data_IF_623007401157
#
_entry.id   IF_623007401157
#
_cell.length_a   1.000
_cell.length_b   1.000
_cell.length_c   1.000
_cell.angle_alpha   90.00
_cell.angle_beta   90.00
_cell.angle_gamma   90.00
#
_symmetry.space_group_name_H-M   'P 1'
#
loop_
_entity.id
_entity.type
_entity.pdbx_description
1 polymer ?
#
# COMPACT_ATOMS: atom_id res chain seq x y z
N UNK A 1 -4.28 43.81 -3.64
CA UNK A 1 -4.81 42.64 -2.85
C UNK A 1 -4.45 41.37 -4.02
N UNK A 2 -4.01 40.84 -4.32
CA UNK A 2 -4.11 39.83 -5.50
C UNK A 2 -5.06 38.63 -4.87
N UNK A 3 -6.24 38.63 -5.48
CA UNK A 3 -7.01 37.23 -5.38
C UNK A 3 -6.41 36.41 -5.59
N UNK A 4 -6.45 35.39 -4.17
CA UNK A 4 -5.95 34.01 -4.59
C UNK A 4 -6.80 33.21 -4.90
N UNK A 5 -6.92 32.57 -6.13
CA UNK A 5 -7.83 31.93 -6.72
C UNK A 5 -7.97 30.59 -6.27
N UNK A 6 -9.20 29.73 -5.71
CA UNK A 6 -9.57 28.73 -5.16
C UNK A 6 -8.58 27.77 -5.44
N UNK A 7 -8.34 27.39 -6.41
CA UNK A 7 -7.40 26.34 -7.34
C UNK A 7 -5.93 26.94 -6.44
N UNK A 8 -5.26 27.92 -6.65
CA UNK A 8 -4.03 28.36 -5.74
C UNK A 8 -4.37 28.05 -4.47
N UNK A 9 -5.45 28.41 -3.67
CA UNK A 9 -5.99 27.73 -2.20
C UNK A 9 -5.79 26.29 -2.09
N UNK A 10 -6.81 25.66 -3.22
CA UNK A 10 -6.52 23.90 -2.76
C UNK A 10 -5.04 23.36 -3.30
N UNK A 11 -4.10 24.01 -4.02
CA UNK A 11 -2.59 24.10 -4.46
C UNK A 11 -1.52 23.93 -3.37
N UNK A 12 -2.33 25.04 -2.63
CA UNK A 12 -1.56 25.45 -0.91
C UNK A 12 -1.67 24.56 0.09
N UNK A 13 -3.55 24.09 -0.19
CA UNK A 13 -3.49 23.18 1.21
C UNK A 13 -3.02 21.42 1.12
N UNK A 14 -2.57 21.10 -0.27
CA UNK A 14 -2.65 19.75 -1.03
C UNK A 14 -0.87 20.07 -0.44
N UNK A 15 0.02 21.55 -0.57
CA UNK A 15 1.00 21.19 -0.84
C UNK A 15 1.52 21.66 0.97
N UNK A 16 0.84 21.87 1.75
CA UNK A 16 1.02 21.50 3.48
C UNK A 16 0.64 20.66 4.26
N UNK A 17 -0.12 19.39 3.30
CA UNK A 17 0.07 18.13 4.16
C UNK A 17 0.84 17.72 3.70
N UNK A 18 1.65 17.48 2.79
CA UNK A 18 2.86 17.13 2.03
C UNK A 18 1.97 15.70 1.63
N UNK A 19 3.24 14.74 0.92
CA UNK A 19 2.58 13.60 0.13
C UNK A 19 3.06 12.20 0.43
N UNK A 20 2.71 11.66 1.22
CA UNK A 20 3.08 10.22 2.26
C UNK A 20 3.39 9.15 0.98
N UNK A 21 4.44 9.10 1.34
CA UNK A 21 5.07 7.40 0.18
C UNK A 21 5.65 6.90 1.30
N UNK A 22 5.35 5.22 1.04
CA UNK A 22 6.12 4.55 1.69
C UNK A 22 7.19 3.03 1.28
N UNK A 23 8.51 3.32 1.46
CA UNK A 23 9.52 2.72 0.79
C UNK A 23 9.43 1.53 1.91
N UNK A 24 9.48 0.37 1.47
CA UNK A 24 9.99 -1.06 2.16
C UNK A 24 11.43 -1.35 1.37
N UNK A 25 12.33 -1.77 2.01
CA UNK A 25 13.69 -2.35 1.60
C UNK A 25 13.92 -3.52 1.84
N UNK A 26 13.95 -4.51 0.89
CA UNK A 26 14.34 -5.83 1.53
C UNK A 26 15.57 -5.95 0.77
N UNK A 27 16.53 -7.38 1.62
CA UNK A 27 17.59 -7.69 1.10
C UNK A 27 18.63 -8.96 1.78
N UNK A 28 19.12 -9.37 1.21
CA UNK A 28 20.41 -10.19 1.97
C UNK A 28 20.74 -9.28 3.30
N UNK A 29 21.53 -10.05 4.23
CA UNK A 29 22.28 -9.39 5.40
C UNK A 29 23.34 -9.49 5.10
N UNK A 30 24.08 -7.93 4.97
CA UNK A 30 25.32 -7.13 4.43
C UNK A 30 25.08 -6.57 2.88
N UNK A 31 24.01 -6.85 2.88
CA UNK A 31 23.29 -5.94 1.40
C UNK A 31 23.70 -4.34 0.47
N UNK A 32 23.92 -3.80 2.23
CA UNK A 32 24.15 -2.33 2.12
C UNK A 32 23.05 -1.64 2.09
N UNK A 33 21.58 -2.30 2.46
CA UNK A 33 20.59 -1.64 2.47
C UNK A 33 20.46 -0.25 3.72
N UNK A 34 20.74 -0.38 4.66
CA UNK A 34 20.85 0.98 5.55
C UNK A 34 21.81 2.13 5.28
N UNK A 35 23.05 1.44 5.01
CA UNK A 35 23.58 2.79 3.90
C UNK A 35 23.10 3.45 2.67
N UNK A 36 22.56 2.71 1.99
CA UNK A 36 21.62 2.92 1.07
C UNK A 36 20.49 3.81 1.34
N UNK A 37 19.52 3.92 2.43
CA UNK A 37 18.47 4.42 2.81
C UNK A 37 19.13 5.72 3.54
N UNK A 38 20.20 5.88 4.01
CA UNK A 38 20.57 7.15 4.85
C UNK A 38 21.27 7.85 3.41
N UNK A 39 22.11 7.50 2.02
CA UNK A 39 22.42 8.05 0.81
C UNK A 39 20.92 8.49 0.30
N UNK A 40 19.76 7.81 0.49
CA UNK A 40 18.80 8.33 -0.31
C UNK A 40 17.84 9.81 0.48
N UNK A 41 17.71 9.16 1.73
CA UNK A 41 17.53 10.32 2.67
C UNK A 41 18.69 11.72 2.39
N UNK A 42 19.71 11.61 2.55
CA UNK A 42 20.79 12.88 2.29
C UNK A 42 21.53 12.66 3.83
N UNK A 43 20.95 12.20 5.27
CA UNK A 43 21.34 12.11 6.27
C UNK A 43 20.99 10.88 7.27
N UNK A 44 21.98 10.83 8.36
CA UNK A 44 22.04 9.22 8.83
C UNK A 44 20.53 9.22 9.59
N UNK A 45 19.91 8.38 9.07
CA UNK A 45 18.51 7.47 9.76
C UNK A 45 18.70 6.44 10.12
N UNK A 46 19.15 5.54 9.68
CA UNK A 46 19.29 4.33 10.05
C UNK A 46 20.61 3.96 10.65
N UNK A 47 20.95 3.57 11.62
CA UNK A 47 22.47 3.20 12.60
C UNK A 47 22.76 1.81 11.32
N UNK A 48 24.12 1.99 10.71
CA UNK A 48 24.48 1.13 9.91
C UNK A 48 25.16 -0.13 11.03
N UNK A 49 25.22 -0.27 11.91
CA UNK A 49 25.89 -0.67 13.23
C UNK A 49 25.06 -1.84 13.85
N UNK A 50 23.39 -1.55 13.82
CA UNK A 50 22.92 -2.60 14.13
C UNK A 50 22.25 -3.89 13.66
N UNK A 51 22.47 -4.97 13.42
CA UNK A 51 21.58 -5.66 13.12
C UNK A 51 19.78 -5.84 13.84
N UNK A 52 18.90 -5.92 13.08
CA UNK A 52 17.56 -5.88 13.68
C UNK A 52 17.61 -7.34 13.77
N UNK A 53 17.37 -7.81 15.41
CA UNK A 53 17.07 -9.09 16.10
C UNK A 53 15.99 -9.56 15.20
N UNK A 54 15.96 -10.90 15.15
CA UNK A 54 15.11 -12.03 14.18
C UNK A 54 14.40 -12.26 15.48
N UNK A 55 12.73 -11.94 15.28
CA UNK A 55 12.12 -12.54 16.77
C UNK A 55 12.36 -13.47 17.16
N UNK A 56 11.89 -14.00 18.10
CA UNK A 56 12.17 -15.06 19.42
C UNK A 56 10.92 -15.57 18.70
N UNK A 57 10.34 -16.90 18.98
CA UNK A 57 9.42 -17.97 18.60
C UNK A 57 8.71 -17.68 20.19
N UNK A 58 8.80 -16.52 20.97
CA UNK A 58 7.93 -16.65 22.45
C UNK A 58 6.67 -15.34 22.26
N UNK A 59 6.95 -14.73 21.73
CA UNK A 59 6.00 -13.70 20.79
C UNK A 59 4.50 -13.80 20.37
N UNK A 60 3.72 -13.83 21.17
CA UNK A 60 2.02 -14.27 20.85
C UNK A 60 1.43 -13.19 20.03
N UNK A 61 2.25 -12.04 19.93
CA UNK A 61 1.74 -11.21 19.47
C UNK A 61 2.13 -10.62 18.42
N UNK A 62 1.64 -10.26 17.17
CA UNK A 62 2.66 -10.44 15.60
C UNK A 62 3.30 -9.09 15.98
N UNK A 63 4.41 -9.06 16.60
CA UNK A 63 5.33 -8.13 16.87
C UNK A 63 5.99 -8.36 15.37
N UNK A 64 6.09 -7.20 14.75
CA UNK A 64 6.82 -7.03 12.95
C UNK A 64 8.06 -6.36 13.61
N UNK A 65 9.17 -7.04 14.23
CA UNK A 65 10.43 -6.12 14.09
C UNK A 65 10.76 -5.35 13.11
N UNK A 66 10.24 -4.72 12.15
CA UNK A 66 11.00 -3.88 10.83
C UNK A 66 10.58 -2.59 11.86
N UNK A 67 12.39 -1.94 11.34
CA UNK A 67 12.58 -0.86 11.63
C UNK A 67 11.47 0.36 10.48
N UNK A 68 10.57 1.00 11.14
CA UNK A 68 10.22 1.81 10.65
C UNK A 68 10.57 3.62 11.14
N UNK A 69 11.02 4.40 10.01
CA UNK A 69 11.24 5.83 10.15
C UNK A 69 10.73 6.69 9.15
N UNK A 70 10.48 7.92 9.63
CA UNK A 70 9.67 8.88 8.78
C UNK A 70 10.78 10.11 8.47
N UNK A 71 10.69 10.50 7.64
CA UNK A 71 11.54 11.38 7.17
C UNK A 71 11.09 12.71 6.27
N UNK A 72 10.87 13.44 6.84
CA UNK A 72 10.56 14.88 5.67
C UNK A 72 11.43 15.59 4.85
N UNK A 73 11.16 15.35 3.91
CA UNK A 73 12.14 15.98 2.31
C UNK A 73 10.92 16.92 1.80
N UNK A 74 11.89 18.11 1.72
CA UNK A 74 11.58 19.42 0.67
C UNK A 74 12.11 18.66 -0.58
N UNK A 75 10.89 19.00 -1.54
CA UNK A 75 11.22 19.18 -3.08
C UNK A 75 11.86 20.77 -3.46
N UNK A 76 12.38 20.60 -4.62
CA UNK A 76 13.08 21.79 -4.93
C UNK A 76 11.82 23.05 -5.72
N UNK A 77 10.77 22.74 -5.40
CA UNK A 77 9.06 23.35 -5.56
C UNK A 77 8.52 23.14 -4.36
N UNK A 78 9.13 23.12 -3.17
CA UNK A 78 8.80 23.33 -2.02
C UNK A 78 7.88 22.54 -1.47
N UNK A 79 7.47 21.15 -2.34
CA UNK A 79 6.57 20.47 -2.13
C UNK A 79 6.85 19.49 -1.29
N UNK A 80 6.37 19.39 0.08
CA UNK A 80 6.62 18.49 1.32
C UNK A 80 6.25 16.81 1.12
N UNK A 81 6.94 16.08 1.10
CA UNK A 81 7.34 14.33 0.95
C UNK A 81 7.42 14.05 2.34
N UNK A 82 6.54 13.04 2.81
CA UNK A 82 6.54 12.63 3.94
C UNK A 82 7.05 11.04 3.73
N UNK A 83 8.29 10.83 3.32
CA UNK A 83 8.87 9.25 2.98
C UNK A 83 8.77 8.55 4.53
N UNK A 84 7.97 7.96 4.40
CA UNK A 84 8.21 6.42 5.79
C UNK A 84 9.10 5.46 4.64
N UNK A 85 10.56 4.76 5.81
CA UNK A 85 10.99 3.41 5.19
C UNK A 85 10.87 2.85 6.38
N UNK A 86 10.52 1.45 5.75
CA UNK A 86 10.63 0.39 6.51
C UNK A 86 11.99 -0.59 5.92
N UNK A 87 12.82 -0.44 7.02
CA UNK A 87 14.05 -1.40 6.84
C UNK A 87 13.57 -2.73 7.33
N UNK A 88 13.84 -3.80 6.24
CA UNK A 88 13.48 -5.44 7.04
C UNK A 88 14.32 -5.76 8.02
N UNK A 89 14.34 -6.73 8.59
CA UNK A 89 15.58 -8.36 8.88
C UNK A 89 15.90 -8.45 7.69
N UNK A 90 17.56 -8.63 8.02
CA UNK A 90 17.80 -9.51 6.97
C UNK A 90 17.87 -10.81 7.11
N UNK A 91 18.05 -11.73 5.64
CA UNK A 91 17.56 -12.95 5.44
C UNK A 91 19.48 -13.13 4.82
N UNK A 92 18.96 -14.77 5.39
CA UNK A 92 20.29 -15.64 4.39
C UNK A 92 21.34 -15.78 5.15
N UNK A 93 21.20 -15.47 6.65
CA UNK A 93 22.08 -15.62 7.63
C UNK A 93 21.80 -17.04 8.45
N UNK A 94 20.69 -17.51 8.27
CA UNK A 94 20.01 -18.15 9.31
C UNK A 94 20.07 -19.47 8.05
N UNK A 95 19.72 -20.95 8.59
CA UNK A 95 19.51 -22.19 8.06
C UNK A 95 17.80 -22.03 7.44
N UNK A 96 17.34 -21.55 8.66
CA UNK A 96 15.61 -21.47 8.02
C UNK A 96 15.21 -19.80 8.01
N UNK A 97 14.94 -19.29 7.20
CA UNK A 97 14.55 -18.08 6.59
C UNK A 97 12.89 -17.68 6.54
N UNK A 98 12.04 -18.83 6.55
CA UNK A 98 11.10 -18.59 6.30
C UNK A 98 10.25 -18.08 7.42
N UNK A 99 11.01 -17.83 8.64
CA UNK A 99 10.04 -16.71 9.60
C UNK A 99 10.32 -15.06 9.19
N UNK A 100 11.53 -14.98 8.11
CA UNK A 100 12.09 -13.73 7.68
C UNK A 100 10.89 -13.51 6.44
N UNK A 101 10.62 -14.28 6.20
CA UNK A 101 9.66 -14.07 4.23
C UNK A 101 8.49 -14.04 5.29
N UNK A 102 8.09 -14.61 5.91
CA UNK A 102 6.50 -14.69 6.78
C UNK A 102 6.33 -13.40 7.20
N UNK A 103 7.35 -12.58 7.78
CA UNK A 103 7.18 -11.60 8.51
C UNK A 103 6.96 -10.12 7.41
N UNK A 104 7.83 -10.55 6.38
CA UNK A 104 8.18 -9.34 5.59
C UNK A 104 6.12 -9.45 4.92
N UNK A 105 6.16 -10.94 4.27
CA UNK A 105 4.01 -11.05 3.63
C UNK A 105 3.25 -10.64 4.43
N UNK A 106 3.21 -11.29 5.83
CA UNK A 106 2.21 -10.66 6.99
C UNK A 106 2.33 -9.07 6.95
N UNK A 107 3.57 -8.35 7.18
CA UNK A 107 3.49 -6.73 7.07
C UNK A 107 2.69 -6.13 6.32
N UNK A 108 2.91 -7.04 4.63
CA UNK A 108 2.41 -6.40 3.82
C UNK A 108 1.24 -6.25 3.66
N UNK A 109 0.41 -7.97 4.02
CA UNK A 109 -1.04 -8.45 4.00
C UNK A 109 -1.72 -6.83 5.30
N UNK A 110 -0.82 -7.00 6.37
CA UNK A 110 -1.88 -6.40 7.52
C UNK A 110 -2.12 -5.10 7.10
N UNK A 111 -1.17 -3.99 6.25
CA UNK A 111 -1.38 -2.99 6.22
C UNK A 111 -2.50 -2.66 4.66
N UNK A 112 -3.01 -3.59 4.13
CA UNK A 112 -3.82 -3.98 3.05
C UNK A 112 -5.16 -4.40 4.25
N UNK A 113 -5.34 -4.97 5.31
CA UNK A 113 -5.89 -5.40 5.96
C UNK A 113 -6.88 -3.83 6.84
N UNK A 114 -5.90 -3.34 7.04
CA UNK A 114 -5.82 -2.48 8.26
C UNK A 114 -6.82 -1.12 7.06
N UNK A 115 -6.40 -1.04 5.87
CA UNK A 115 -7.55 -0.45 4.78
C UNK A 115 -8.74 -1.08 4.88
N UNK A 116 -8.57 -2.12 4.58
CA UNK A 116 -9.96 -2.90 4.17
C UNK A 116 -11.12 -2.61 5.59
N UNK A 117 -10.33 -2.53 6.81
CA UNK A 117 -11.28 -2.37 7.70
C UNK A 117 -11.57 -1.27 8.13
N UNK A 118 -10.73 -0.02 8.17
CA UNK A 118 -11.15 1.04 7.86
C UNK A 118 -12.40 1.84 6.33
N UNK A 119 -12.38 0.70 5.28
CA UNK A 119 -13.20 0.94 4.46
C UNK A 119 -14.87 0.74 4.71
N UNK A 120 -14.57 -0.51 5.75
CA UNK A 120 -15.86 -1.31 6.02
C UNK A 120 -16.51 -0.83 7.14
N UNK A 121 -15.75 0.48 7.84
CA UNK A 121 -16.85 0.96 8.78
C UNK A 121 -17.42 2.03 8.22
N UNK A 122 -18.71 2.23 9.48
CA UNK A 122 -19.93 3.02 9.06
C UNK A 122 -19.31 3.88 8.93
N UNK A 123 -18.32 4.54 10.13
CA UNK A 123 -17.67 5.99 10.43
C UNK A 123 -16.61 5.63 10.23
N UNK A 124 -16.10 5.95 8.54
CA UNK A 124 -14.77 6.62 8.37
C UNK A 124 -14.02 7.69 9.00
N UNK A 125 -12.69 7.49 9.59
CA UNK A 125 -12.00 8.44 10.10
C UNK A 125 -11.39 8.84 9.15
N UNK A 126 -11.61 10.46 9.19
CA UNK A 126 -11.25 11.89 8.04
C UNK A 126 -9.48 12.03 7.94
N UNK A 127 -9.12 11.43 9.01
CA UNK A 127 -7.90 11.46 9.15
C UNK A 127 -6.48 10.22 9.47
N UNK A 128 -7.53 9.18 8.66
CA UNK A 128 -6.70 7.95 8.56
C UNK A 128 -5.35 8.17 7.66
N UNK A 129 -4.36 7.50 7.82
CA UNK A 129 -2.78 7.84 7.27
C UNK A 129 -3.13 6.43 6.40
N UNK A 130 -2.54 6.77 5.10
CA UNK A 130 -2.42 5.28 4.22
C UNK A 130 -1.18 4.63 4.46
N UNK A 131 -1.15 4.07 5.20
CA UNK A 131 0.32 2.94 5.71
C UNK A 131 0.52 2.21 4.56
N UNK A 132 0.18 1.96 3.72
CA UNK A 132 0.24 1.03 2.56
C UNK A 132 1.58 0.92 1.95
N UNK A 133 2.37 0.22 1.62
CA UNK A 133 4.07 -0.10 1.22
C UNK A 133 3.93 0.52 -0.39
N UNK A 134 4.45 1.18 -1.06
CA UNK A 134 3.91 1.53 -2.42
C UNK A 134 5.19 1.29 -3.33
N UNK A 135 6.24 1.07 -3.09
CA UNK A 135 7.36 0.23 -3.48
C UNK A 135 8.10 -0.19 -2.94
N UNK A 136 8.31 -1.56 -3.29
CA UNK A 136 9.75 -2.61 -2.24
C UNK A 136 11.03 -2.22 -3.22
N UNK A 137 12.06 -2.16 -2.55
CA UNK A 137 12.94 -1.91 -2.99
C UNK A 137 13.92 -3.55 -2.65
N UNK A 138 14.12 -4.24 -3.68
CA UNK A 138 14.79 -5.72 -3.38
C UNK A 138 16.34 -5.64 -4.13
N UNK A 139 17.15 -5.76 -2.86
CA UNK A 139 18.33 -5.74 -3.40
C UNK A 139 18.66 -6.85 -2.99
N UNK A 140 19.72 -7.41 -4.47
CA UNK A 140 19.91 -8.62 -5.42
C UNK A 140 21.47 -8.61 -4.47
N UNK A 141 22.43 -9.32 -4.15
CA UNK A 141 23.99 -9.40 -4.47
C UNK A 141 24.26 -9.66 -5.49
N UNK A 142 25.27 -8.70 -5.85
CA UNK A 142 26.42 -8.83 -7.07
C UNK A 142 26.85 -10.24 -7.15
N UNK A 143 26.61 -11.46 -7.77
CA UNK A 143 26.94 -12.48 -7.74
C UNK A 143 27.79 -12.52 -9.17
N UNK A 144 26.99 -11.88 -10.03
CA UNK A 144 27.60 -12.22 -11.77
C UNK A 144 27.02 -13.51 -12.15
N UNK A 145 26.06 -13.89 -11.54
CA UNK A 145 25.42 -15.35 -11.81
C UNK A 145 23.73 -15.07 -11.79
N UNK A 146 23.13 -14.23 -11.96
CA UNK A 146 22.23 -14.07 -11.92
C UNK A 146 21.54 -14.31 -10.16
N UNK A 147 19.80 -14.57 -10.07
CA UNK A 147 19.23 -14.84 -8.81
C UNK A 147 19.46 -16.10 -8.36
N UNK A 148 19.50 -16.20 -6.92
CA UNK A 148 20.07 -17.07 -5.80
C UNK A 148 19.05 -17.80 -5.79
N UNK A 149 18.19 -19.20 -5.99
CA UNK A 149 17.14 -19.37 -5.29
C UNK A 149 15.96 -18.72 -3.93
N UNK A 150 17.20 -18.24 -2.81
CA UNK A 150 16.82 -17.90 -1.48
C UNK A 150 15.64 -16.34 -2.28
N UNK A 151 16.11 -15.72 -3.01
CA UNK A 151 15.60 -14.15 -3.78
C UNK A 151 14.54 -14.87 -4.65
N UNK A 152 14.71 -15.90 -5.16
CA UNK A 152 13.68 -16.56 -6.18
C UNK A 152 12.59 -16.89 -5.37
N UNK A 153 12.92 -16.99 -4.12
CA UNK A 153 11.69 -18.18 -3.21
C UNK A 153 10.60 -16.52 -2.59
N UNK A 154 11.19 -15.39 -2.08
CA UNK A 154 10.95 -14.58 -1.63
C UNK A 154 10.01 -13.64 -2.75
N UNK A 155 10.72 -13.33 -3.65
CA UNK A 155 10.59 -12.40 -4.72
C UNK A 155 9.14 -13.54 -5.30
N UNK A 156 8.93 -14.81 -5.34
CA UNK A 156 7.59 -14.88 -5.67
C UNK A 156 6.24 -15.05 -4.64
N UNK A 157 6.30 -14.84 -3.30
CA UNK A 157 5.82 -14.52 -2.05
C UNK A 157 5.12 -13.39 -2.42
N UNK A 158 6.62 -12.11 -2.59
CA UNK A 158 6.03 -10.59 -2.91
C UNK A 158 5.22 -10.11 -4.37
N UNK A 159 5.40 -11.10 -4.94
CA UNK A 159 4.92 -10.71 -6.47
C UNK A 159 2.87 -10.74 -5.96
N UNK A 160 3.15 -9.62 -6.81
CA UNK A 160 1.30 -9.10 -6.72
C UNK A 160 0.71 -8.96 -5.53
N UNK A 161 1.67 -8.41 -4.38
CA UNK A 161 1.35 -7.82 -2.80
C UNK A 161 2.39 -6.43 -2.90
N UNK A 162 2.97 -6.12 -3.93
CA UNK A 162 3.99 -5.00 -4.30
C UNK A 162 4.28 -4.69 -4.78
N UNK A 163 4.69 -3.36 -5.14
CA UNK A 163 5.90 -2.81 -6.97
C UNK A 163 7.13 -3.17 -6.05
N UNK A 164 7.99 -3.98 -6.94
CA UNK A 164 8.95 -4.45 -6.46
C UNK A 164 10.16 -4.06 -8.04
N UNK A 165 10.70 -3.58 -7.38
CA UNK A 165 11.94 -2.83 -8.07
C UNK A 165 13.08 -3.23 -7.81
N UNK A 166 13.51 -4.27 -8.71
CA UNK A 166 14.78 -4.83 -8.45
C UNK A 166 16.10 -4.07 -8.43
N UNK A 167 17.21 -4.31 -7.46
CA UNK A 167 17.99 -3.19 -7.22
C UNK A 167 19.66 -4.24 -7.28
N UNK A 168 20.48 -4.04 -7.83
CA UNK A 168 22.15 -4.51 -7.65
C UNK A 168 22.25 -3.63 -6.23
N UNK A 169 22.59 -4.65 -5.67
CA UNK A 169 23.77 -3.56 -4.55
C UNK A 169 25.31 -3.83 -4.69
N UNK A 170 25.59 -2.81 -4.24
CA UNK A 170 27.43 -2.56 -4.60
C UNK A 170 27.85 -2.69 -5.80
N UNK A 171 27.17 -2.15 -6.70
CA UNK A 171 27.49 -2.45 -8.59
C UNK A 171 29.19 -2.58 -8.55
N UNK A 172 29.47 -1.82 -7.77
CA UNK A 172 31.24 -1.25 -8.08
C UNK A 172 31.95 -2.69 -7.68
N UNK A 173 31.13 -3.68 -7.11
CA UNK A 173 32.30 -4.88 -6.76
C UNK A 173 32.15 -5.71 -8.27
N UNK A 174 31.38 -5.43 -9.47
CA UNK A 174 31.30 -6.26 -10.91
C UNK A 174 31.97 -5.06 -11.68
N UNK A 175 32.75 -5.79 -12.60
CA UNK A 175 33.05 -4.86 -13.68
C UNK A 175 32.25 -4.63 -14.82
N UNK A 176 32.06 -3.69 -15.79
CA UNK A 176 30.95 -3.52 -16.67
C UNK A 176 30.91 -4.16 -17.32
N UNK A 177 31.28 -5.21 -17.78
CA UNK A 177 30.79 -6.64 -19.03
C UNK A 177 30.20 -7.65 -17.56
N UNK A 178 30.67 -7.55 -16.59
CA UNK A 178 30.10 -8.45 -15.46
C UNK A 178 28.45 -8.15 -14.70
N UNK A 179 28.81 -6.39 -14.92
CA UNK A 179 27.52 -5.83 -14.55
C UNK A 179 26.34 -6.43 -15.63
N UNK A 180 26.73 -5.88 -16.86
CA UNK A 180 25.54 -6.25 -18.07
C UNK A 180 25.46 -7.58 -18.43
N UNK A 181 26.03 -8.62 -17.82
CA UNK A 181 25.78 -10.05 -18.15
C UNK A 181 24.62 -10.42 -16.51
N UNK A 182 25.45 -9.98 -15.74
CA UNK A 182 24.08 -10.05 -14.43
C UNK A 182 22.96 -9.54 -14.19
N UNK A 183 23.06 -8.18 -14.87
CA UNK A 183 21.78 -7.70 -15.03
C UNK A 183 21.13 -8.62 -16.21
N UNK A 184 21.47 -8.99 -17.35
CA UNK A 184 20.60 -9.58 -18.36
C UNK A 184 20.34 -11.45 -18.07
N UNK A 185 20.91 -11.85 -16.83
CA UNK A 185 20.53 -12.99 -16.15
C UNK A 185 19.66 -12.93 -14.97
N UNK A 186 19.65 -11.45 -14.34
CA UNK A 186 18.57 -11.49 -13.38
C UNK A 186 17.18 -11.25 -14.04
N UNK A 187 16.91 -10.62 -15.16
CA UNK A 187 16.18 -10.27 -15.81
C UNK A 187 15.23 -11.62 -17.01
N UNK A 188 16.31 -12.90 -17.37
CA UNK A 188 15.89 -13.87 -17.65
C UNK A 188 15.41 -14.80 -16.49
N UNK A 189 16.11 -14.83 -15.37
CA UNK A 189 15.44 -15.78 -14.01
C UNK A 189 13.97 -15.18 -13.78
N UNK A 190 13.75 -13.84 -13.81
CA UNK A 190 12.74 -13.13 -13.46
C UNK A 190 11.49 -13.97 -14.40
N UNK A 191 11.57 -13.87 -15.10
CA UNK A 191 11.15 -13.82 -17.00
C UNK A 191 10.73 -15.42 -16.64
N UNK A 192 11.63 -15.92 -16.13
CA UNK A 192 11.49 -17.65 -16.33
C UNK A 192 10.91 -18.33 -14.83
N UNK A 193 10.93 -17.45 -13.87
CA UNK A 193 10.25 -17.55 -12.80
C UNK A 193 8.83 -17.12 -12.85
N UNK A 194 8.34 -16.14 -13.22
CA UNK A 194 6.99 -15.69 -13.78
C UNK A 194 7.06 -14.82 -12.35
N UNK A 195 7.89 -13.57 -12.09
CA UNK A 195 7.80 -12.81 -11.27
C UNK A 195 7.56 -11.32 -11.95
N UNK A 196 6.86 -10.82 -11.14
CA UNK A 196 6.29 -9.45 -11.52
C UNK A 196 6.80 -8.66 -10.97
N UNK A 197 7.51 -7.73 -11.77
CA UNK A 197 7.77 -6.60 -10.99
C UNK A 197 7.14 -5.37 -11.36
N UNK A 198 7.63 -4.21 -11.09
CA UNK A 198 7.15 -2.82 -12.00
C UNK A 198 8.26 -2.42 -12.67
N UNK A 199 7.46 -2.68 -14.00
CA UNK A 199 7.89 -2.33 -15.60
C UNK A 199 7.79 -0.96 -16.25
N UNK A 200 7.45 0.09 -15.18
CA UNK A 200 7.03 1.46 -15.85
C UNK A 200 6.12 1.85 -16.78
N UNK A 201 4.64 1.47 -16.49
CA UNK A 201 3.78 1.46 -18.07
C UNK A 201 4.02 2.43 -18.53
N UNK A 202 3.52 2.55 -19.42
CA UNK A 202 3.33 3.23 -20.68
C UNK A 202 2.40 3.38 -21.94
N UNK A 203 1.82 4.04 -22.36
CA UNK A 203 0.83 3.94 -23.64
C UNK A 203 0.81 4.93 -24.79
N UNK A 204 1.23 4.35 -25.84
CA UNK A 204 1.93 4.77 -27.01
C UNK A 204 0.99 5.45 -27.60
N UNK A 205 -0.23 5.70 -27.15
CA UNK A 205 -1.41 6.48 -27.69
C UNK A 205 -2.32 7.77 -26.77
N UNK A 206 -1.72 7.55 -25.67
CA UNK A 206 -2.41 8.49 -24.84
C UNK A 206 -1.41 9.20 -24.29
N UNK A 207 -0.19 8.56 -23.84
CA UNK A 207 1.48 9.43 -23.28
C UNK A 207 1.70 10.26 -24.11
N UNK A 208 2.79 11.57 -23.77
CA UNK A 208 3.61 12.02 -24.29
C UNK A 208 4.88 11.44 -24.76
N UNK A 209 4.89 11.95 -25.73
CA UNK A 209 6.35 11.23 -26.34
C UNK A 209 7.59 11.20 -25.11
N UNK A 210 7.76 12.17 -24.68
CA UNK A 210 9.07 12.51 -23.41
C UNK A 210 8.62 11.53 -22.14
N UNK A 211 7.34 11.54 -21.93
CA UNK A 211 6.76 10.15 -21.21
C UNK A 211 7.27 9.05 -21.42
N UNK A 212 7.10 8.55 -22.58
CA UNK A 212 7.34 7.35 -23.60
C UNK A 212 8.67 6.96 -23.39
N UNK A 213 9.58 8.24 -23.63
CA UNK A 213 10.82 8.12 -23.69
C UNK A 213 11.66 7.75 -22.59
N UNK A 214 11.27 8.49 -21.39
CA UNK A 214 11.42 8.37 -19.80
C UNK A 214 11.19 7.00 -19.14
N UNK A 215 10.14 6.23 -20.03
CA UNK A 215 9.97 4.84 -19.01
C UNK A 215 10.64 4.02 -19.59
N UNK A 216 10.72 4.21 -20.88
CA UNK A 216 11.50 3.51 -22.07
C UNK A 216 13.00 3.13 -21.29
N UNK A 217 13.94 4.46 -21.07
CA UNK A 217 14.91 4.96 -20.87
C UNK A 217 14.95 3.90 -19.17
N UNK A 218 14.16 3.82 -18.21
CA UNK A 218 14.22 3.46 -17.52
C UNK A 218 13.87 1.61 -17.54
N UNK A 219 13.04 1.70 -17.96
CA UNK A 219 12.60 -0.19 -18.36
C UNK A 219 14.22 -0.60 -18.67
N UNK A 220 15.27 0.19 -19.86
CA UNK A 220 16.22 -0.50 -20.37
C UNK A 220 17.26 -0.52 -18.79
N UNK A 221 17.26 0.22 -17.97
CA UNK A 221 18.05 0.14 -16.39
C UNK A 221 17.66 -1.15 -16.07
N UNK A 222 16.41 -1.73 -15.41
CA UNK A 222 16.37 -2.79 -14.95
C UNK A 222 16.84 -3.70 -14.78
N UNK A 223 17.54 -4.26 -14.19
CA UNK A 223 17.69 -3.95 -12.46
C UNK A 223 18.64 -3.06 -12.39
N UNK A 224 18.24 -1.95 -11.63
CA UNK A 224 18.91 -0.79 -10.95
C UNK A 224 20.31 -1.32 -10.39
N UNK A 225 21.69 -0.79 -10.95
CA UNK A 225 22.52 -1.15 -9.83
C UNK A 225 22.99 0.89 -9.42
N UNK A 226 23.28 0.12 -7.66
CA UNK A 226 23.20 1.36 -6.90
C UNK A 226 24.29 1.06 -5.94
N UNK A 227 25.32 2.08 -5.68
CA UNK A 227 26.32 2.27 -5.14
C UNK A 227 26.08 2.99 -3.99
N UNK A 228 26.12 2.72 -2.54
CA UNK A 228 25.59 3.69 -1.33
C UNK A 228 26.85 3.89 -0.72
N UNK A 229 27.10 4.94 -0.01
CA UNK A 229 27.70 6.39 0.94
C UNK A 229 27.53 6.77 1.84
N UNK A 230 27.78 6.34 2.88
CA UNK A 230 27.56 7.68 4.12
C UNK A 230 28.58 8.10 4.23
N UNK A 231 29.69 8.58 3.35
CA UNK A 231 31.21 9.14 3.19
C UNK A 231 31.17 10.42 1.82
N UNK A 232 31.74 11.55 2.82
CA UNK A 232 31.14 12.68 1.83
C UNK A 232 32.98 13.35 1.75
N UNK A 233 33.36 12.96 0.42
CA UNK A 233 34.72 13.82 0.16
C UNK A 233 34.73 15.31 -0.63
N UNK A 234 35.61 16.39 -0.69
CA UNK A 234 36.15 17.05 -0.58
C UNK A 234 36.92 16.98 -2.06
N UNK A 235 36.22 17.15 -3.28
CA UNK A 235 37.06 16.29 -4.57
C UNK A 235 36.84 17.52 -5.51
N UNK A 236 38.18 18.45 -5.67
CA UNK A 236 37.93 19.91 -6.48
C UNK A 236 37.23 20.80 -6.20
N UNK A 237 37.19 21.33 -4.65
CA UNK A 237 36.47 22.12 -4.07
C UNK A 237 35.34 21.51 -4.07
N UNK A 238 34.29 20.75 -4.00
CA UNK A 238 32.93 20.46 -4.33
C UNK A 238 32.67 19.09 -3.21
N UNK A 239 32.15 19.18 -2.26
CA UNK A 239 31.81 17.79 -1.60
C UNK A 239 30.81 17.15 -2.35
N UNK A 240 31.70 16.06 -2.20
CA UNK A 240 30.90 14.81 -3.07
C UNK A 240 30.56 13.51 -2.43
N UNK A 241 29.71 13.15 -2.51
CA UNK A 241 29.66 11.70 -1.94
C UNK A 241 30.00 10.70 -2.43
N UNK A 242 30.77 9.46 -2.17
CA UNK A 242 31.80 8.62 -2.89
C UNK A 242 32.12 7.75 -1.95
N UNK A 243 32.93 6.23 -2.32
CA UNK A 243 33.28 5.65 -1.74
C UNK A 243 35.29 5.43 -2.29
N UNK A 244 35.91 5.56 -1.37
CA UNK A 244 37.67 5.73 -1.40
C UNK A 244 37.98 4.60 -1.30
N UNK A 245 37.97 3.67 -2.33
CA UNK A 245 39.36 2.54 -2.44
C UNK A 245 40.85 2.21 -2.67
N UNK A 246 42.07 1.99 -2.49
CA UNK A 246 43.20 2.17 -2.15
C UNK A 246 43.27 1.78 -3.71
N UNK A 247 42.43 1.33 -4.75
CA UNK A 247 42.66 1.91 -6.18
C UNK A 247 42.13 2.91 -6.82
N UNK A 248 41.32 3.45 -6.33
CA UNK A 248 40.42 5.06 -6.89
C UNK A 248 39.33 5.41 -5.75
N UNK A 249 38.61 6.23 -6.56
CA UNK A 249 37.36 7.10 -5.93
C UNK A 249 36.26 7.07 -7.06
N UNK A 250 35.21 6.13 -6.24
CA UNK A 250 33.96 6.14 -7.10
C UNK A 250 32.77 7.75 -6.51
N UNK A 251 32.61 7.88 -7.10
CA UNK A 251 31.19 8.92 -6.87
C UNK A 251 30.10 8.47 -7.39
N UNK A 252 28.78 8.40 -6.17
CA UNK A 252 27.62 7.70 -6.33
C UNK A 252 26.53 8.36 -7.02
N UNK A 253 27.11 9.71 -7.37
CA UNK A 253 26.05 10.48 -7.82
C UNK A 253 26.55 10.16 -9.45
N UNK A 254 27.54 9.86 -10.03
CA UNK A 254 28.03 9.83 -11.53
C UNK A 254 26.65 8.53 -12.26
N UNK A 255 26.30 9.06 -13.04
CA UNK A 255 25.43 8.21 -14.43
C UNK A 255 26.18 7.05 -14.69
N UNK A 256 27.32 7.46 -14.75
CA UNK A 256 28.18 5.82 -15.48
C UNK A 256 28.61 4.92 -14.28
N UNK A 257 28.33 5.36 -13.08
CA UNK A 257 28.93 4.98 -11.69
C UNK A 257 27.73 3.86 -11.32
N UNK A 258 26.85 4.36 -11.18
CA UNK A 258 25.47 4.11 -9.97
C UNK A 258 24.57 5.17 -10.83
N UNK A 259 23.24 4.12 -10.98
CA UNK A 259 21.85 4.52 -11.10
C UNK A 259 21.29 5.10 -9.98
N UNK A 260 21.58 5.16 -8.98
CA UNK A 260 21.49 5.69 -7.76
C UNK A 260 20.72 7.18 -7.68
N UNK A 261 21.31 7.85 -8.86
CA UNK A 261 20.31 9.52 -8.97
C UNK A 261 19.33 8.84 -9.76
N UNK A 262 19.26 8.51 -10.55
CA UNK A 262 18.19 8.17 -11.41
C UNK A 262 16.82 7.45 -10.55
N UNK A 263 17.45 6.22 -9.54
CA UNK A 263 16.73 5.65 -8.89
C UNK A 263 15.65 6.65 -7.94
N UNK A 264 16.67 8.03 -7.51
CA UNK A 264 16.23 8.66 -6.07
C UNK A 264 15.03 9.02 -6.92
N UNK A 265 15.26 10.15 -8.22
CA UNK A 265 14.71 10.91 -8.63
C UNK A 265 13.28 10.56 -9.03
N UNK A 266 13.12 8.78 -9.88
CA UNK A 266 12.19 8.22 -9.74
C UNK A 266 11.03 8.32 -8.86
N UNK A 267 11.70 7.83 -7.65
CA UNK A 267 11.19 7.39 -6.16
C UNK A 267 10.31 8.42 -5.77
N UNK A 268 11.33 9.93 -5.75
CA UNK A 268 10.58 10.79 -5.19
C UNK A 268 9.96 12.29 -5.94
N UNK A 269 10.17 12.13 -6.92
CA UNK A 269 9.96 13.15 -8.08
C UNK A 269 8.94 12.58 -8.97
N UNK A 270 9.78 11.62 -10.18
CA UNK A 270 8.72 11.25 -11.29
C UNK A 270 7.81 10.41 -10.97
N UNK A 271 8.11 9.51 -10.29
CA UNK A 271 7.25 8.07 -10.56
C UNK A 271 6.25 8.00 -9.30
N UNK A 272 6.23 9.20 -8.49
CA UNK A 272 5.94 8.42 -6.79
C UNK A 272 3.79 8.49 -7.03
N UNK A 273 3.89 9.51 -7.49
CA UNK A 273 2.25 9.53 -7.95
C UNK A 273 1.57 7.94 -8.55
N UNK A 274 2.57 7.44 -9.84
CA UNK A 274 2.00 6.50 -10.26
C UNK A 274 2.04 5.15 -9.83
N UNK A 275 3.43 4.86 -9.03
CA UNK A 275 3.58 3.92 -7.66
C UNK A 275 2.49 3.93 -6.94
N UNK A 276 2.17 4.88 -5.92
CA UNK A 276 0.37 5.28 -5.38
C UNK A 276 -0.56 4.89 -5.72
N UNK A 277 -0.65 5.24 -7.38
CA UNK A 277 -2.12 4.60 -7.88
C UNK A 277 -1.71 3.11 -8.26
N UNK A 278 -1.01 2.75 -9.20
CA UNK A 278 -1.28 1.58 -9.11
C UNK A 278 -0.62 0.40 -7.47
N UNK A 279 -0.43 0.91 -6.57
CA UNK A 279 -0.77 0.05 -5.85
C UNK A 279 -2.35 0.25 -4.78
N UNK A 280 -2.76 1.10 -5.28
CA UNK A 280 -4.43 1.64 -5.33
C UNK A 280 -5.25 0.46 -5.81
N UNK A 281 -5.11 0.68 -7.20
CA UNK A 281 -6.03 0.22 -8.46
C UNK A 281 -5.62 -0.79 -8.90
N UNK A 282 -4.61 -1.43 -8.37
CA UNK A 282 -4.34 -3.03 -8.98
C UNK A 282 -3.96 -3.91 -7.93
N UNK A 283 -3.02 -3.32 -7.19
CA UNK A 283 -2.45 -4.52 -6.25
C UNK A 283 -3.47 -4.50 -4.65
N UNK A 284 -4.02 -3.55 -3.81
CA UNK A 284 -5.08 -3.11 -3.23
C UNK A 284 -6.70 -3.93 -3.94
N UNK A 285 -6.70 -3.95 -4.76
CA UNK A 285 -8.24 -4.10 -5.40
C UNK A 285 -7.90 -5.93 -5.81
N UNK A 286 -7.04 -5.83 -5.91
CA UNK A 286 -6.64 -7.34 -5.88
C UNK A 286 -6.78 -8.66 -5.05
N UNK A 287 -5.91 -7.95 -3.85
CA UNK A 287 -6.14 -8.12 -2.66
C UNK A 287 -7.43 -8.15 -1.88
N UNK A 288 -8.16 -7.19 -2.36
CA UNK A 288 -9.33 -6.78 -1.76
C UNK A 288 -10.95 -7.75 -2.42
N UNK A 289 -10.28 -7.98 -3.53
CA UNK A 289 -11.24 -9.01 -4.64
C UNK A 289 -10.79 -10.24 -4.24
N UNK A 290 -9.41 -11.01 -3.16
CA UNK A 290 -9.32 -12.25 -3.29
C UNK A 290 -10.02 -12.22 -1.83
N UNK A 291 -9.57 -11.13 -0.41
CA UNK A 291 -10.52 -11.23 0.68
C UNK A 291 -11.40 -11.38 0.68
N UNK A 292 -12.49 -10.74 -0.28
CA UNK A 292 -13.97 -10.82 -0.43
C UNK A 292 -14.61 -11.81 -0.50
N UNK A 293 -14.16 -12.83 -1.96
CA UNK A 293 -14.60 -13.54 -2.35
C UNK A 293 -14.12 -14.74 -2.32
N UNK A 294 -13.29 -14.96 -1.33
CA UNK A 294 -13.49 -15.72 0.06
C UNK A 294 -14.38 -16.56 0.84
N UNK A 295 -15.28 -16.27 0.69
CA UNK A 295 -16.53 -16.35 1.95
C UNK A 295 -17.01 -15.48 3.00
N UNK A 296 -16.09 -13.96 2.84
CA UNK A 296 -16.44 -13.28 4.17
C UNK A 296 -15.27 -12.34 4.32
N UNK A 297 -14.75 -11.36 5.25
CA UNK A 297 -14.22 -10.83 5.77
C UNK A 297 -13.02 -12.06 6.48
N UNK A 298 -12.23 -12.17 6.64
CA UNK A 298 -10.80 -13.18 7.23
C UNK A 298 -11.35 -13.04 8.73
N UNK A 299 -11.20 -14.21 9.70
CA UNK A 299 -12.01 -14.15 10.56
C UNK A 299 -11.42 -13.36 11.59
N UNK A 300 -10.09 -12.86 11.43
CA UNK A 300 -9.40 -12.03 12.25
C UNK A 300 -10.05 -11.06 12.31
N UNK A 301 -10.29 -10.41 11.05
CA UNK A 301 -10.48 -9.05 10.68
C UNK A 301 -12.13 -8.84 10.95
N UNK A 302 -13.01 -9.97 11.04
CA UNK A 302 -14.41 -9.62 11.68
C UNK A 302 -14.36 -10.19 13.18
N UNK A 303 -13.78 -10.57 13.71
CA UNK A 303 -13.64 -10.23 15.00
C UNK A 303 -13.32 -8.88 15.36
N UNK A 304 -12.38 -8.00 15.01
CA UNK A 304 -12.01 -6.79 15.06
C UNK A 304 -13.05 -5.98 14.39
N UNK A 305 -13.77 -6.22 13.69
CA UNK A 305 -15.27 -4.99 13.42
C UNK A 305 -16.70 -5.55 14.99
N UNK A 306 -16.79 -6.82 14.80
CA UNK A 306 -17.57 -7.25 16.16
C UNK A 306 -16.95 -6.20 17.25
N UNK A 307 -15.71 -6.24 17.83
CA UNK A 307 -14.91 -5.37 18.97
C UNK A 307 -15.34 -4.43 18.80
N UNK A 308 -14.55 -3.73 17.71
CA UNK A 308 -15.27 -2.17 17.45
C UNK A 308 -16.67 -1.34 17.49
N UNK A 309 -17.84 -2.51 16.89
CA UNK A 309 -19.09 -2.19 17.11
C UNK A 309 -19.52 -2.62 18.72
N UNK A 310 -19.24 -3.00 18.96
CA UNK A 310 -18.80 -3.57 20.57
C UNK A 310 -19.11 -2.30 21.33
N UNK A 311 -17.91 -1.52 21.75
CA UNK A 311 -17.49 -0.37 21.99
C UNK A 311 -18.11 1.21 21.54
N UNK A 312 -19.37 1.29 20.91
CA UNK A 312 -19.89 2.68 20.83
C UNK A 312 -21.69 2.29 21.62
N UNK A 313 -21.60 1.49 22.73
CA UNK A 313 -22.77 2.12 23.64
C UNK A 313 -22.62 3.15 23.27
N UNK A 314 -24.08 3.94 23.47
CA UNK A 314 -24.37 5.35 23.35
C UNK A 314 -24.34 5.69 24.83
N UNK A 315 -24.30 6.64 25.26
CA UNK A 315 -24.06 7.61 26.48
C UNK A 315 -25.70 7.69 27.37
N UNK A 316 -26.22 7.16 26.11
CA UNK A 316 -27.90 7.47 26.94
C UNK A 316 -29.13 6.51 27.12
N UNK A 317 -28.26 5.20 28.22
CA UNK A 317 -29.22 4.53 28.61
C UNK A 317 -28.71 4.37 30.31
N UNK A 318 -28.58 5.01 31.10
CA UNK A 318 -29.07 5.37 32.35
C UNK A 318 -30.13 6.55 32.36
N UNK A 319 -31.50 5.84 32.98
CA UNK A 319 -32.55 5.61 33.61
C UNK A 319 -33.84 5.17 33.14
N UNK A 320 -33.44 3.89 33.72
CA UNK A 320 -34.36 2.69 34.23
C UNK A 320 -34.48 1.87 35.64
N UNK A 321 -34.49 2.45 36.72
CA UNK A 321 -34.35 1.76 37.67
C UNK A 321 -35.88 0.85 37.88
N UNK A 322 -35.70 -0.33 38.31
CA UNK A 322 -36.82 -0.94 39.06
C UNK A 322 -36.27 -1.73 40.08
N UNK A 323 -36.51 -2.27 41.07
CA UNK A 323 -35.80 -2.22 42.46
C UNK A 323 -35.71 -4.06 42.52
N UNK A 324 -34.54 -4.27 42.82
CA UNK A 324 -34.17 -5.09 43.57
C UNK A 324 -35.10 -5.33 44.63
N UNK A 325 -35.04 -7.15 44.50
CA UNK A 325 -35.28 -8.15 46.10
C UNK A 325 -34.14 -9.19 45.93
N UNK A 326 -33.92 -8.44 47.28
CA UNK A 326 -32.24 -9.67 47.68
C UNK A 326 -33.54 -11.03 48.85
N UNK A 327 -32.40 -12.64 48.67
CA UNK A 327 -32.64 -13.60 49.15
C UNK A 327 -30.93 -13.92 48.98
N UNK A 328 -31.01 -13.94 50.56
CA UNK A 328 -29.60 -14.87 50.70
C UNK A 328 -29.42 -16.14 51.24
N UNK A 329 -28.34 -16.93 50.93
CA UNK A 329 -27.78 -18.20 51.56
C UNK A 329 -28.60 -19.35 50.85
N UNK A 330 -27.48 -20.45 50.18
CA UNK A 330 -26.96 -21.57 51.00
C UNK A 330 -25.84 -22.27 50.38
N UNK A 331 -24.94 -22.56 50.75
CA UNK A 331 -23.70 -23.85 50.70
C UNK A 331 -24.36 -25.11 50.34
N UNK A 332 -23.67 -25.92 49.09
CA UNK A 332 -23.12 -27.28 49.41
C UNK A 332 -22.57 -27.82 48.02
N UNK A 333 -21.76 -28.15 47.78
CA UNK A 333 -20.97 -29.44 46.99
C UNK A 333 -22.16 -30.52 46.68
N UNK A 334 -21.76 -30.65 44.81
CA UNK A 334 -21.47 -31.61 44.63
C UNK A 334 -21.54 -32.28 43.40
N UNK A 335 -20.67 -32.65 42.33
CA UNK A 335 -20.27 -32.98 41.23
C UNK A 335 -21.42 -33.40 40.69
N UNK A 336 -21.48 -34.24 39.02
CA UNK A 336 -21.72 -33.53 37.92
C UNK A 336 -22.84 -34.74 37.53
N UNK A 337 -23.27 -33.92 36.57
CA UNK A 337 -24.39 -34.88 35.31
C UNK A 337 -24.45 -34.21 34.04
N UNK A 338 -24.01 -35.07 33.25
CA UNK A 338 -24.17 -34.58 31.76
C UNK A 338 -25.75 -34.47 30.99
N UNK A 339 -26.26 -34.08 30.45
CA UNK A 339 -27.43 -34.46 29.46
C UNK A 339 -28.34 -33.52 29.94
N UNK A 340 -28.68 -32.52 28.94
CA UNK A 340 -29.52 -32.08 28.06
C UNK A 340 -29.92 -30.03 27.91
N UNK A 341 -28.59 -29.69 27.51
CA UNK A 341 -28.66 -28.17 26.72
C UNK A 341 -28.51 -28.10 25.27
N UNK A 342 -28.33 -29.51 24.44
CA UNK A 342 -28.84 -29.06 23.11
C UNK A 342 -29.83 -29.02 22.30
N UNK A 343 -31.14 -29.17 23.30
CA UNK A 343 -32.23 -28.71 22.22
C UNK A 343 -32.69 -27.14 22.45
N UNK A 344 -31.98 -26.59 23.28
CA UNK A 344 -32.66 -25.35 24.12
C UNK A 344 -31.48 -24.23 22.87
N UNK A 345 -30.62 -24.69 22.81
CA UNK A 345 -29.53 -23.99 21.93
C UNK A 345 -29.94 -24.11 20.25
N UNK A 346 -30.33 -25.24 19.69
CA UNK A 346 -31.29 -25.49 18.28
C UNK A 346 -32.48 -24.25 18.06
N UNK A 347 -33.37 -24.44 19.07
CA UNK A 347 -34.57 -23.76 19.29
C UNK A 347 -34.70 -22.27 18.94
N UNK A 348 -33.29 -21.72 19.83
CA UNK A 348 -32.74 -20.27 19.88
C UNK A 348 -32.59 -19.95 18.31
N UNK A 349 -31.49 -20.90 18.04
CA UNK A 349 -31.04 -20.60 16.40
C UNK A 349 -31.86 -20.23 15.27
N UNK A 350 -32.69 -21.40 15.81
CA UNK A 350 -34.48 -21.50 14.67
C UNK A 350 -34.69 -20.23 14.83
N UNK A 351 -35.23 -19.65 15.94
CA UNK A 351 -35.77 -18.20 16.12
C UNK A 351 -34.77 -17.23 15.71
N UNK A 352 -33.86 -17.20 15.83
CA UNK A 352 -33.20 -16.37 15.39
C UNK A 352 -32.85 -15.68 13.71
N UNK A 353 -32.93 -17.45 12.82
CA UNK A 353 -32.92 -17.24 11.49
C UNK A 353 -34.18 -16.93 10.87
N UNK A 354 -35.16 -17.12 11.82
CA UNK A 354 -36.83 -16.94 11.14
C UNK A 354 -36.66 -15.11 11.48
N UNK A 355 -36.60 -14.33 12.61
CA UNK A 355 -35.96 -13.14 12.86
C UNK A 355 -35.31 -12.20 11.55
N UNK A 356 -34.28 -13.14 11.13
CA UNK A 356 -33.38 -12.51 9.91
C UNK A 356 -34.08 -12.72 8.62
N UNK A 357 -34.89 -13.77 8.63
CA UNK A 357 -35.21 -13.93 7.13
C UNK A 357 -36.53 -12.97 6.96
N UNK A 358 -37.44 -12.84 8.11
CA UNK A 358 -38.45 -11.61 8.33
C UNK A 358 -38.02 -10.01 8.32
N UNK A 359 -36.37 -9.92 8.33
CA UNK A 359 -35.84 -8.61 8.30
C UNK A 359 -35.76 -8.86 6.58
N UNK A 360 -34.75 -9.53 5.91
CA UNK A 360 -34.85 -9.49 4.53
C UNK A 360 -35.53 -9.34 4.36
N UNK A 361 -36.82 -10.13 3.55
CA UNK A 361 -38.18 -9.99 3.31
C UNK A 361 -38.57 -8.33 3.36
N UNK A 362 -38.63 -8.06 4.61
CA UNK A 362 -38.55 -6.53 4.98
C UNK A 362 -37.95 -5.41 3.93
N UNK A 363 -36.66 -5.61 3.81
CA UNK A 363 -35.59 -4.80 3.68
C UNK A 363 -36.12 -5.22 1.41
N UNK A 364 -36.05 -6.48 1.00
CA UNK A 364 -36.16 -6.33 -0.33
C UNK A 364 -37.67 -5.55 -0.49
N UNK A 365 -38.70 -5.69 0.11
CA UNK A 365 -39.70 -5.47 0.12
C UNK A 365 -39.49 -3.76 -0.03
N UNK A 366 -39.05 -3.11 0.65
CA UNK A 366 -38.58 -1.80 0.68
C UNK A 366 -37.78 -1.20 -0.44
N UNK A 367 -36.84 -2.23 -0.73
CA UNK A 367 -35.46 -1.90 -2.08
C UNK A 367 -36.52 -1.82 -3.37
N UNK A 368 -37.32 -2.84 -3.51
CA UNK A 368 -38.50 -2.40 -4.52
C UNK A 368 -39.48 -1.47 -4.85
N UNK A 369 -39.54 -1.42 -3.75
CA UNK A 369 -40.71 0.09 -3.71
C UNK A 369 -39.82 1.33 -4.12
N UNK A 370 -38.52 1.73 -3.43
CA UNK A 370 -37.93 2.44 -4.21
C UNK A 370 -37.42 2.47 -5.23
N UNK A 371 -37.15 1.38 -6.17
CA UNK A 371 -37.15 0.76 -7.07
C UNK A 371 -38.07 1.25 -8.16
N UNK A 372 -39.36 0.85 -7.89
CA UNK A 372 -40.34 1.20 -8.47
C UNK A 372 -40.56 2.94 -8.41
N UNK A 373 -40.33 3.69 -7.22
CA UNK A 373 -40.86 5.08 -7.16
C UNK A 373 -39.63 5.98 -8.04
N UNK A 374 -38.54 5.37 -8.12
CA UNK A 374 -37.08 5.73 -9.18
C UNK A 374 -37.39 5.72 -10.66
N UNK A 375 -38.21 4.67 -10.92
CA UNK A 375 -38.68 4.14 -12.47
C UNK A 375 -39.76 5.26 -12.47
N UNK A 376 -40.43 5.47 -11.46
CA UNK A 376 -41.52 6.29 -11.87
C UNK A 376 -41.13 7.62 -11.98
N UNK A 377 -40.49 8.18 -11.17
CA UNK A 377 -39.42 10.17 -11.42
C UNK A 377 -38.79 9.88 -12.61
N UNK A 378 -38.00 8.56 -13.30
CA UNK A 378 -37.13 8.90 -14.00
C UNK A 378 -38.25 8.96 -15.67
N UNK A 379 -39.25 8.34 -15.58
CA UNK A 379 -40.71 8.18 -16.38
C UNK A 379 -40.66 9.82 -16.25
N UNK A 380 -41.01 10.51 -15.54
CA UNK A 380 -41.81 11.47 -15.11
C UNK A 380 -40.58 12.90 -15.99
N UNK A 381 -39.46 12.85 -15.70
CA UNK A 381 -38.28 13.28 -15.91
C UNK A 381 -38.09 13.72 -17.62
N UNK A 382 -38.18 12.11 -17.55
CA UNK A 382 -38.37 11.55 -19.59
C UNK A 382 -39.57 12.42 -20.19
N UNK A 383 -40.52 12.88 -19.55
CA UNK A 383 -42.01 13.15 -20.63
C UNK A 383 -41.12 15.17 -20.07
N UNK A 384 -41.13 15.44 -19.40
CA UNK A 384 -40.47 16.93 -18.81
C UNK A 384 -39.38 17.56 -20.29
N UNK A 385 -38.28 16.06 -20.48
CA UNK A 385 -37.25 16.32 -21.23
C UNK A 385 -38.00 16.45 -22.84
N UNK A 386 -39.08 15.83 -23.40
CA UNK A 386 -39.79 15.91 -24.29
C UNK A 386 -40.04 16.46 -24.91
N UNK A 387 -41.42 17.48 -23.65
CA UNK A 387 -42.18 18.70 -23.70
C UNK A 387 -41.06 19.85 -23.97
N UNK A 388 -40.18 20.04 -23.28
CA UNK A 388 -38.54 20.85 -23.75
C UNK A 388 -38.43 20.58 -25.16
N UNK A 389 -38.15 19.34 -25.57
CA UNK A 389 -37.44 19.33 -26.92
C UNK A 389 -38.62 19.83 -27.90
N UNK A 390 -39.69 19.33 -27.72
CA UNK A 390 -40.82 19.75 -28.87
C UNK A 390 -40.99 21.43 -28.89
N UNK A 391 -40.79 21.81 -27.25
CA UNK A 391 -41.15 23.60 -27.23
C UNK A 391 -39.69 24.42 -28.49
N UNK A 392 -38.99 23.64 -27.56
CA UNK A 392 -37.57 24.22 -28.77
C UNK A 392 -37.76 24.04 -29.89
N UNK A 393 -38.47 22.84 -30.70
CA UNK A 393 -38.52 22.50 -32.58
C UNK A 393 -39.69 23.64 -33.10
N UNK A 394 -40.64 23.98 -31.70
CA UNK A 394 -41.84 24.52 -31.99
C UNK A 394 -41.12 26.41 -32.14
N UNK A 395 -39.65 26.61 -31.39
CA UNK A 395 -39.44 27.90 -31.55
C UNK A 395 -37.91 27.78 -32.58
N UNK A 396 -37.57 26.98 -32.92
CA UNK A 396 -36.65 26.63 -33.81
C UNK A 396 -36.99 26.85 -35.48
N UNK A 397 -38.36 26.76 -35.85
CA UNK A 397 -39.13 26.55 -36.95
C UNK A 397 -39.65 28.44 -36.82
N UNK A 398 -39.43 29.54 -36.53
CA UNK A 398 -39.49 30.18 -36.97
C UNK A 398 -38.38 30.90 -37.51
N UNK A 399 -38.44 31.31 -38.76
CA UNK A 399 -38.03 31.67 -39.48
C UNK A 399 -37.54 33.13 -39.48
N UNK A 400 -36.12 33.56 -39.50
CA UNK A 400 -36.15 34.86 -39.49
C UNK A 400 -36.79 35.83 -40.94
N UNK A 401 -37.42 36.84 -40.63
CA UNK A 401 -38.02 37.74 -41.92
C UNK A 401 -36.96 38.34 -42.47
N UNK A 402 -36.57 38.29 -43.63
CA UNK A 402 -35.72 39.44 -44.78
C UNK A 402 -35.99 40.85 -44.07
N UNK A 403 -35.12 41.40 -43.64
CA UNK A 403 -35.33 43.36 -43.47
C UNK A 403 -34.56 43.60 -45.03
N UNK A 404 -35.67 44.23 -45.62
CA UNK A 404 -35.37 45.19 -46.42
C UNK A 404 -34.15 46.82 -46.24
#
# INVERSE_FOLDING_TARGET
MVAVTSAALRKRKTLKKGIQFTVMVVGQSGTGRSTFINSLCGQQVVDTSSTIPLPTDDSTERDFNLREETVELEDNEGVKILLSIIDTPGFGDSLDNSSSFNIITDYLKHQYDEILLEESRVRRNPRFKDSRVHAVLYFINPTGHGLKELDIHLLKQLSGLANIIPVISKSDSLTREELILNKKLILEDLKYHQIEYYNFPYDLENDDNETIDTNSYLRSLIPFSVIGSNQVFEVDGELIRGRKYPWGFINIEDHESSDFVILRNLLLISHLQDLKDYTHEILYERYRTEALSGGGLPEHLSTQLNSASASVRSPYAEDLKSPSIKQEDNASISTPSLNNNHNDTYLAREEQIRLEEERLKAFEERVQKDLLQKKQELLARERELREIEERLEKEGSVKPEPLE
#
